data_IF_142076137092
#
_entry.id   IF_142076137092
#
_cell.length_a   1.000
_cell.length_b   1.000
_cell.length_c   1.000
_cell.angle_alpha   90.00
_cell.angle_beta   90.00
_cell.angle_gamma   90.00
#
_symmetry.space_group_name_H-M   'P 1'
#
loop_
_entity.id
_entity.type
_entity.pdbx_description
1 polymer ?
#
# COMPACT_ATOMS: atom_id res chain seq x y z
N UNK A 1 -7.27 -21.42 -12.18
CA UNK A 1 -8.66 -21.37 -11.04
C UNK A 1 -9.80 -21.37 -11.99
N UNK A 2 -10.58 -21.70 -12.35
CA UNK A 2 -11.74 -21.87 -13.40
C UNK A 2 -12.99 -21.56 -12.75
N UNK A 3 -13.64 -20.59 -13.27
CA UNK A 3 -13.86 -18.99 -12.39
C UNK A 3 -15.57 -19.28 -12.37
N UNK A 4 -16.27 -20.07 -12.29
CA UNK A 4 -17.72 -20.02 -12.27
C UNK A 4 -18.55 -20.96 -10.83
N UNK A 5 -17.84 -22.26 -10.10
CA UNK A 5 -18.59 -22.74 -9.82
C UNK A 5 -17.89 -22.06 -7.98
N UNK A 6 -17.06 -21.21 -8.02
CA UNK A 6 -17.06 -20.83 -6.38
C UNK A 6 -17.50 -19.65 -5.88
N UNK A 7 -18.58 -18.68 -6.79
CA UNK A 7 -19.01 -17.67 -6.66
C UNK A 7 -20.42 -18.17 -4.77
N UNK A 8 -20.58 -19.00 -4.69
CA UNK A 8 -21.67 -19.27 -3.58
C UNK A 8 -20.88 -20.05 -2.72
N UNK A 9 -19.71 -20.95 -2.74
CA UNK A 9 -18.96 -21.69 -1.54
C UNK A 9 -18.02 -20.44 -0.87
N UNK A 10 -17.17 -19.50 -1.90
CA UNK A 10 -16.38 -18.29 -2.21
C UNK A 10 -16.42 -17.32 -0.58
N UNK A 11 -17.69 -17.35 -0.28
CA UNK A 11 -17.96 -16.16 0.78
C UNK A 11 -16.64 -16.70 2.40
N UNK A 12 -17.37 -18.06 2.62
CA UNK A 12 -16.54 -18.87 3.79
C UNK A 12 -15.25 -19.50 3.57
N UNK A 13 -14.86 -19.30 2.35
CA UNK A 13 -13.31 -19.78 1.72
C UNK A 13 -12.54 -18.70 1.75
N UNK A 14 -13.49 -17.83 1.07
CA UNK A 14 -12.65 -16.33 0.98
C UNK A 14 -12.18 -15.83 2.45
N UNK A 15 -13.02 -15.88 3.54
CA UNK A 15 -12.77 -15.45 4.94
C UNK A 15 -12.04 -16.25 5.65
N UNK A 16 -11.92 -17.40 5.64
CA UNK A 16 -11.27 -18.34 5.89
C UNK A 16 -9.31 -18.25 5.57
N UNK A 17 -9.45 -18.16 3.83
CA UNK A 17 -8.22 -17.77 3.27
C UNK A 17 -7.51 -16.18 3.96
N UNK A 18 -8.41 -15.39 3.63
CA UNK A 18 -7.66 -13.66 4.22
C UNK A 18 -7.18 -14.26 5.40
N UNK A 19 -8.20 -14.97 6.44
CA UNK A 19 -7.33 -15.18 7.57
C UNK A 19 -6.59 -15.94 8.10
N UNK A 20 -6.17 -16.61 6.98
CA UNK A 20 -4.74 -17.51 7.24
C UNK A 20 -3.67 -16.78 6.44
N UNK A 21 -4.02 -16.15 5.35
CA UNK A 21 -2.88 -15.33 5.04
C UNK A 21 -2.40 -14.46 5.84
N UNK A 22 -3.84 -13.55 6.55
CA UNK A 22 -2.99 -12.42 7.30
C UNK A 22 -2.41 -13.26 8.41
N UNK A 23 -2.87 -14.04 9.03
CA UNK A 23 -1.79 -14.58 9.96
C UNK A 23 -0.69 -14.98 10.03
N UNK A 24 -0.29 -15.50 8.50
CA UNK A 24 1.21 -15.93 7.77
C UNK A 24 1.58 -14.77 7.85
N UNK A 25 0.88 -13.68 7.20
CA UNK A 25 1.41 -12.37 6.97
C UNK A 25 2.42 -11.59 8.70
N UNK A 26 1.51 -11.99 9.28
CA UNK A 26 2.02 -11.02 10.54
C UNK A 26 3.08 -12.17 11.33
N UNK A 27 2.94 -13.51 11.02
CA UNK A 27 4.18 -14.34 11.50
C UNK A 27 6.03 -13.63 11.33
N UNK A 28 5.71 -13.13 9.77
CA UNK A 28 6.60 -12.89 9.00
C UNK A 28 8.09 -13.44 9.14
N UNK A 29 7.45 -15.01 8.22
CA UNK A 29 8.31 -15.68 8.23
C UNK A 29 8.68 -15.41 6.42
N UNK A 30 10.05 -15.45 6.12
CA UNK A 30 9.94 -14.44 4.85
C UNK A 30 9.69 -15.06 3.58
N UNK A 31 9.41 -16.59 3.20
CA UNK A 31 9.44 -16.89 1.51
C UNK A 31 7.81 -16.71 2.15
N UNK A 32 7.30 -17.30 2.71
CA UNK A 32 5.83 -17.52 3.13
C UNK A 32 5.08 -15.87 3.18
N UNK A 33 5.35 -14.99 4.08
CA UNK A 33 4.87 -13.89 4.07
C UNK A 33 5.04 -13.17 2.44
N UNK A 34 5.84 -13.36 1.51
CA UNK A 34 5.99 -12.70 0.33
C UNK A 34 4.88 -13.62 -0.46
N UNK A 35 4.75 -14.98 -0.31
CA UNK A 35 3.69 -15.65 -0.86
C UNK A 35 2.33 -15.36 -0.57
N UNK A 36 1.94 -15.33 0.89
CA UNK A 36 0.81 -14.09 0.96
C UNK A 36 0.64 -13.34 0.43
N UNK A 37 1.72 -12.44 0.20
CA UNK A 37 1.45 -10.97 -0.67
C UNK A 37 0.83 -11.00 -1.61
N UNK A 38 1.32 -12.29 -2.37
CA UNK A 38 1.09 -12.29 -4.05
C UNK A 38 0.23 -13.49 -4.17
N UNK A 39 -0.70 -13.98 -3.06
CA UNK A 39 -1.84 -14.24 -3.25
C UNK A 39 -2.98 -13.72 -3.12
N UNK A 40 -2.99 -12.24 -2.24
CA UNK A 40 -3.29 -11.10 -1.68
C UNK A 40 -3.80 -10.38 -3.61
N UNK A 41 -2.41 -10.40 -4.04
CA UNK A 41 -2.74 -9.42 -5.54
C UNK A 41 -3.60 -10.35 -6.34
N UNK A 42 -3.23 -11.57 -6.45
CA UNK A 42 -4.20 -12.34 -7.14
C UNK A 42 -6.14 -12.62 -7.14
N UNK A 43 -6.11 -12.40 -5.34
CA UNK A 43 -7.25 -12.27 -5.23
C UNK A 43 -8.15 -11.61 -5.58
N UNK A 44 -7.08 -10.09 -5.29
CA UNK A 44 -7.63 -8.68 -5.93
C UNK A 44 -8.19 -8.70 -6.65
N UNK A 45 -7.19 -8.79 -7.90
CA UNK A 45 -7.69 -9.09 -9.33
C UNK A 45 -8.76 -10.23 -9.69
N UNK A 46 -8.89 -11.62 -9.06
CA UNK A 46 -9.94 -11.88 -9.45
C UNK A 46 -11.56 -11.55 -8.65
N UNK A 47 -11.05 -10.81 -7.46
CA UNK A 47 -12.47 -10.62 -7.15
C UNK A 47 -13.38 -9.20 -7.58
N UNK A 48 -12.31 -8.41 -8.15
CA UNK A 48 -12.67 -6.99 -8.66
C UNK A 48 -13.25 -6.23 -8.02
N UNK A 49 -14.26 -5.40 -8.55
CA UNK A 49 -15.05 -4.05 -7.72
C UNK A 49 -15.68 -4.46 -6.95
N UNK A 50 -15.77 -3.45 -6.16
CA UNK A 50 -17.37 -3.60 -4.80
C UNK A 50 -17.10 -4.58 -3.97
N UNK A 51 -15.55 -4.88 -3.67
CA UNK A 51 -14.80 -5.75 -2.64
C UNK A 51 -14.48 -5.03 -1.87
N UNK A 52 -14.81 -4.04 -1.11
CA UNK A 52 -14.50 -3.14 0.12
C UNK A 52 -13.70 -3.61 1.53
N UNK A 53 -14.79 -4.17 1.20
CA UNK A 53 -14.68 -5.60 2.62
C UNK A 53 -13.62 -6.25 2.77
N UNK A 54 -13.26 -6.80 1.37
CA UNK A 54 -12.03 -7.64 1.16
C UNK A 54 -11.05 -6.28 1.55
N UNK A 55 -10.90 -5.41 0.65
CA UNK A 55 -9.80 -4.58 0.88
C UNK A 55 -9.34 -3.88 2.07
N UNK A 56 -10.64 -3.36 2.89
CA UNK A 56 -10.54 -2.79 4.85
C UNK A 56 -9.86 -4.11 5.09
N UNK A 57 -10.28 -5.36 5.31
CA UNK A 57 -9.33 -6.77 5.95
C UNK A 57 -8.12 -6.98 5.76
N UNK A 58 -7.28 -6.39 4.67
CA UNK A 58 -5.87 -6.35 4.58
C UNK A 58 -5.07 -5.19 4.87
N UNK A 59 -5.82 -3.52 4.16
CA UNK A 59 -5.10 -2.91 3.67
C UNK A 59 -4.12 -2.38 5.39
N UNK A 60 -4.52 -2.51 6.11
CA UNK A 60 -3.89 -1.85 7.39
C UNK A 60 -2.43 -3.16 7.81
N UNK A 61 -2.90 -4.31 7.53
CA UNK A 61 -1.66 -4.95 7.63
C UNK A 61 -0.78 -4.84 6.56
N UNK A 62 -1.03 -5.25 5.36
CA UNK A 62 -0.13 -4.71 4.47
C UNK A 62 0.30 -3.48 4.26
N UNK A 63 -0.20 -2.11 4.82
CA UNK A 63 0.98 -0.91 4.58
C UNK A 63 1.60 -1.00 5.74
N UNK A 64 1.26 -1.90 6.42
CA UNK A 64 1.98 -1.82 7.60
C UNK A 64 3.30 -2.49 7.43
N UNK A 65 3.02 -3.35 6.44
CA UNK A 65 4.69 -4.43 6.14
C UNK A 65 5.34 -3.58 5.54
N UNK A 66 4.83 -2.21 4.13
CA UNK A 66 5.35 -1.65 3.31
C UNK A 66 6.60 -0.75 4.70
N UNK A 67 6.05 0.23 5.20
CA UNK A 67 6.14 1.37 6.13
C UNK A 67 7.26 0.31 7.10
N UNK A 68 7.04 -0.60 7.83
CA UNK A 68 8.05 -0.96 8.84
C UNK A 68 9.42 -1.62 8.21
N UNK A 69 10.70 -1.41 9.39
CA UNK A 69 11.84 -1.92 8.77
C UNK A 69 12.04 -3.65 9.03
N UNK A 70 11.55 -3.71 7.93
CA UNK A 70 11.21 -5.54 7.96
C UNK A 70 12.17 -5.73 6.02
N UNK A 71 11.94 -6.81 5.74
CA UNK A 71 13.03 -7.35 4.78
C UNK A 71 12.71 -6.60 3.32
N UNK A 72 13.61 -5.99 2.51
CA UNK A 72 13.21 -5.53 1.04
C UNK A 72 12.15 -6.07 0.22
N UNK A 73 12.67 -7.55 0.13
CA UNK A 73 11.72 -7.77 -0.97
C UNK A 73 10.23 -8.02 -0.19
N UNK A 74 9.89 -8.48 0.89
CA UNK A 74 9.05 -8.49 1.67
C UNK A 74 8.09 -7.05 1.63
N UNK A 75 8.64 -5.70 1.70
CA UNK A 75 8.34 -4.67 1.56
C UNK A 75 7.59 -4.50 -0.32
N UNK A 76 8.42 -4.56 -0.98
CA UNK A 76 8.30 -4.84 -2.19
C UNK A 76 6.69 -5.43 -2.94
N UNK A 77 7.01 -6.40 -2.60
CA UNK A 77 5.82 -7.71 -2.64
C UNK A 77 4.68 -6.68 -2.03
N UNK A 78 5.10 -6.05 -0.78
CA UNK A 78 3.51 -5.59 0.09
C UNK A 78 3.43 -3.81 -0.91
N UNK A 79 4.10 -3.42 -1.14
CA UNK A 79 3.84 -2.47 -2.32
C UNK A 79 2.76 -2.68 -3.66
N UNK A 80 3.37 -3.98 -4.12
CA UNK A 80 2.57 -4.31 -5.40
C UNK A 80 1.31 -4.89 -4.74
N UNK A 81 1.57 -5.67 -4.09
CA UNK A 81 -0.07 -6.24 -3.37
C UNK A 81 -0.81 -5.18 -2.94
N UNK A 82 -0.57 -4.28 -2.14
CA UNK A 82 -1.67 -2.94 -1.72
C UNK A 82 -1.97 -1.92 -2.98
N UNK A 83 -1.28 -2.34 -4.06
CA UNK A 83 -1.38 -0.78 -5.27
C UNK A 83 -2.49 -1.92 -6.10
N UNK A 84 -2.33 -2.90 -5.82
CA UNK A 84 -3.16 -4.25 -6.80
C UNK A 84 -4.66 -4.09 -6.17
N UNK A 85 -4.61 -4.67 -4.54
CA UNK A 85 -5.62 -4.33 -3.96
C UNK A 85 -6.23 -3.27 -4.42
N UNK A 86 -6.03 -1.63 -4.17
CA UNK A 86 -6.77 -0.67 -3.86
C UNK A 86 -7.38 -0.59 -5.42
N UNK A 87 -6.53 -0.79 -6.49
CA UNK A 87 -7.24 -0.52 -7.77
C UNK A 87 -8.05 -1.43 -7.73
N UNK A 88 -8.17 -2.65 -7.98
CA UNK A 88 -9.39 -3.79 -8.20
C UNK A 88 -10.35 -3.53 -7.09
N UNK A 89 -10.17 -3.54 -6.04
CA UNK A 89 -11.20 -3.86 -4.86
C UNK A 89 -11.50 -2.80 -4.27
N UNK A 90 -11.35 -1.57 -4.31
CA UNK A 90 -11.87 -0.20 -4.02
C UNK A 90 -12.56 0.48 -5.22
N UNK A 91 -13.57 1.06 -5.20
CA UNK A 91 -14.32 2.11 -6.05
C UNK A 91 -13.72 3.70 -5.62
N UNK A 92 -13.23 4.02 -4.06
CA UNK A 92 -13.32 4.82 -3.62
C UNK A 92 -11.70 6.07 -4.08
N UNK A 93 -12.00 7.45 -4.33
CA UNK A 93 -10.85 7.74 -4.73
C UNK A 93 -9.68 8.13 -3.69
N UNK A 94 -10.33 8.38 -2.26
CA UNK A 94 -9.72 8.34 -0.99
C UNK A 94 -8.29 7.51 -0.84
N UNK A 95 -8.52 6.22 -0.50
CA UNK A 95 -7.50 4.91 -0.48
C UNK A 95 -6.43 4.92 -1.42
N UNK A 96 -6.64 5.59 -2.72
CA UNK A 96 -5.95 5.61 -3.71
C UNK A 96 -4.96 6.24 -3.49
N UNK A 97 -5.50 7.87 -3.59
CA UNK A 97 -4.56 8.79 -2.85
C UNK A 97 -3.95 8.70 -2.17
N UNK A 98 -3.92 8.20 -0.70
CA UNK A 98 -3.58 7.82 0.12
C UNK A 98 -2.18 7.00 -0.04
N UNK A 99 -2.36 6.26 -0.96
CA UNK A 99 -0.94 5.18 -1.27
C UNK A 99 -0.30 6.07 -1.76
N UNK A 100 -0.79 6.80 -3.24
CA UNK A 100 0.01 7.87 -3.96
C UNK A 100 0.71 8.51 -3.14
N UNK A 101 0.16 9.07 -1.89
CA UNK A 101 0.98 10.12 -0.74
C UNK A 101 2.45 9.16 -0.35
N UNK A 102 1.48 7.57 0.25
CA UNK A 102 2.82 7.41 1.01
C UNK A 102 3.97 6.58 -0.19
N UNK A 103 3.73 5.92 -1.20
CA UNK A 103 4.87 5.88 -2.19
C UNK A 103 5.95 6.75 -2.47
N UNK A 104 4.75 8.50 -2.66
CA UNK A 104 5.45 9.42 -2.92
C UNK A 104 6.28 10.13 -2.05
N UNK A 105 6.42 9.43 -0.73
CA UNK A 105 7.13 10.04 0.52
C UNK A 105 8.75 8.66 0.66
N UNK A 106 8.46 7.41 0.08
CA UNK A 106 9.40 6.32 0.00
C UNK A 106 10.16 6.87 -1.16
N UNK A 107 9.58 7.36 -2.32
CA UNK A 107 10.63 7.53 -4.06
C UNK A 107 11.41 9.37 -3.35
N UNK A 108 10.99 10.06 -2.31
CA UNK A 108 11.26 10.99 -2.11
C UNK A 108 12.40 10.91 -0.57
N UNK A 109 12.07 9.79 -0.04
CA UNK A 109 13.07 9.87 0.87
C UNK A 109 12.26 10.72 2.27
N UNK A 110 11.21 11.17 1.46
CA UNK A 110 10.54 12.02 2.78
C UNK A 110 10.06 11.10 4.03
N UNK A 111 10.54 10.43 5.79
CA UNK A 111 10.30 10.21 6.33
C UNK A 111 8.69 10.99 6.66
N UNK A 112 7.45 9.73 6.65
CA UNK A 112 6.38 10.25 7.30
C UNK A 112 6.37 11.05 8.82
N UNK A 113 7.28 10.70 9.37
CA UNK A 113 7.07 10.87 10.96
C UNK A 113 8.01 11.80 11.05
N UNK A 114 7.39 13.16 11.25
CA UNK A 114 8.03 14.40 12.47
C UNK A 114 6.76 15.45 12.01
N UNK A 115 5.59 15.33 12.81
CA UNK A 115 4.44 16.37 13.03
C UNK A 115 3.98 15.94 13.69
N UNK A 116 4.30 15.29 15.33
CA UNK A 116 3.67 15.88 16.90
C UNK A 116 3.92 15.63 17.69
N UNK A 117 5.12 16.54 18.28
CA UNK A 117 5.38 16.93 19.27
C UNK A 117 6.43 18.00 19.46
N UNK A 118 6.46 18.99 19.10
CA UNK A 118 7.12 20.14 19.45
C UNK A 118 7.46 20.14 20.81
N UNK A 119 8.39 20.62 21.23
CA UNK A 119 9.72 21.20 21.71
C UNK A 119 10.72 21.09 22.11
N UNK A 120 12.01 21.88 21.84
CA UNK A 120 13.31 21.72 21.86
C UNK A 120 14.32 21.43 20.75
N UNK A 121 15.48 21.49 20.23
CA UNK A 121 16.17 22.75 20.34
C UNK A 121 16.76 23.00 18.89
N UNK A 122 17.10 24.11 18.63
CA UNK A 122 18.19 24.65 17.56
C UNK A 122 19.06 24.29 18.04
N UNK A 123 19.92 23.96 17.01
CA UNK A 123 21.60 23.38 17.04
C UNK A 123 22.27 21.96 16.96
N UNK A 124 21.90 21.91 15.51
CA UNK A 124 23.17 21.21 15.12
C UNK A 124 22.70 20.93 13.54
N UNK A 125 23.88 21.90 12.57
CA UNK A 125 23.97 21.78 11.35
C UNK A 125 25.16 20.48 10.94
N UNK A 126 24.81 18.84 10.95
CA UNK A 126 25.52 18.36 10.45
C UNK A 126 25.37 17.30 9.12
N UNK A 127 25.98 16.99 8.03
CA UNK A 127 25.93 16.68 7.02
C UNK A 127 25.66 15.29 7.39
N UNK A 128 24.83 14.45 6.89
CA UNK A 128 24.27 13.20 6.63
C UNK A 128 23.49 13.53 5.41
N UNK A 129 24.37 13.05 3.97
CA UNK A 129 23.47 12.55 2.70
C UNK A 129 22.92 11.48 2.97
N UNK A 130 21.95 11.38 4.06
CA UNK A 130 20.68 10.31 4.05
C UNK A 130 19.66 10.28 3.14
N UNK A 131 20.80 9.71 1.59
CA UNK A 131 20.31 9.17 0.93
C UNK A 131 19.78 7.38 1.33
N UNK A 132 18.41 7.83 1.62
CA UNK A 132 17.75 6.33 2.09
C UNK A 132 18.71 5.55 1.20
N UNK A 133 18.92 4.00 2.14
CA UNK A 133 19.99 3.05 1.62
C UNK A 133 18.67 1.87 1.50
N UNK A 134 17.82 2.52 0.99
CA UNK A 134 16.19 1.99 0.41
C UNK A 134 16.88 1.06 -0.49
N UNK A 135 16.91 -0.24 -1.01
CA UNK A 135 17.04 -1.30 -1.77
C UNK A 135 16.42 -0.89 -3.25
N UNK A 136 16.84 -0.34 -3.98
CA UNK A 136 16.81 -0.27 -6.04
C UNK A 136 15.19 -0.65 -6.11
N UNK A 137 15.29 -1.70 -5.69
CA UNK A 137 14.40 -2.72 -5.86
C UNK A 137 12.28 -2.32 -5.47
N UNK A 138 12.89 -1.85 -3.97
CA UNK A 138 11.62 -1.06 -3.35
C UNK A 138 11.30 -0.12 -4.23
N UNK A 139 12.45 0.85 -4.36
CA UNK A 139 11.98 2.65 -5.27
C UNK A 139 11.28 2.30 -6.75
N UNK A 140 11.72 1.46 -7.15
CA UNK A 140 11.04 0.63 -8.43
C UNK A 140 10.52 0.16 -8.03
N UNK A 141 9.94 -0.36 -7.23
CA UNK A 141 8.10 -1.37 -7.31
C UNK A 141 7.47 0.53 -6.71
N UNK A 142 7.99 1.44 -5.94
CA UNK A 142 7.31 2.58 -5.39
C UNK A 142 7.00 3.22 -6.68
N UNK A 143 8.22 3.93 -7.73
CA UNK A 143 7.67 4.50 -8.78
C UNK A 143 6.60 3.87 -9.61
N UNK A 144 6.78 2.39 -10.18
CA UNK A 144 5.99 1.84 -11.11
C UNK A 144 4.67 1.92 -10.72
N UNK A 145 4.00 1.21 -9.20
CA UNK A 145 2.66 1.26 -8.55
C UNK A 145 2.49 3.01 -8.44
N UNK A 146 3.09 3.96 -8.02
CA UNK A 146 2.90 5.34 -8.24
C UNK A 146 2.23 5.90 -9.41
N UNK A 147 2.99 5.26 -10.34
CA UNK A 147 2.30 5.83 -11.83
C UNK A 147 1.31 4.70 -12.41
N UNK A 148 1.30 3.76 -11.68
CA UNK A 148 0.09 2.86 -11.89
C UNK A 148 -1.08 3.54 -11.15
N UNK A 149 -1.13 3.90 -10.14
CA UNK A 149 -2.11 4.54 -9.62
C UNK A 149 -2.50 6.23 -10.14
N UNK A 150 -1.55 7.17 -10.43
CA UNK A 150 -1.68 7.95 -10.95
C UNK A 150 -2.24 8.09 -12.25
N UNK A 151 -2.03 6.69 -13.21
CA UNK A 151 -2.71 6.30 -14.75
C UNK A 151 -4.23 6.63 -14.75
N UNK A 152 -5.00 6.08 -13.38
CA UNK A 152 -6.60 5.94 -13.20
C UNK A 152 -6.80 7.08 -13.64
N UNK A 153 -6.23 8.27 -12.49
CA UNK A 153 -6.57 9.59 -12.53
C UNK A 153 -6.97 10.96 -13.18
N UNK A 154 -8.40 11.07 -13.69
CA UNK A 154 -8.42 12.21 -14.80
C UNK A 154 -7.58 13.18 -14.58
N UNK A 155 -6.44 13.91 -15.68
CA UNK A 155 -5.97 14.96 -14.75
C UNK A 155 -6.31 16.38 -14.36
N UNK A 156 -7.82 16.49 -14.21
CA UNK A 156 -8.53 17.42 -13.54
C UNK A 156 -9.05 16.93 -12.41
N UNK A 157 -8.41 16.13 -11.88
CA UNK A 157 -8.59 15.67 -10.56
C UNK A 157 -7.23 15.45 -9.84
N UNK A 158 -6.37 15.50 -10.58
CA UNK A 158 -5.02 15.10 -9.86
C UNK A 158 -4.26 16.62 -9.56
N UNK A 159 -4.69 17.97 -10.26
CA UNK A 159 -4.35 19.71 -10.51
C UNK A 159 -4.97 19.85 -9.08
N UNK A 160 -6.05 19.98 -8.31
CA UNK A 160 -6.57 20.09 -7.22
C UNK A 160 -5.90 19.61 -6.05
N UNK A 161 -5.71 18.11 -5.92
CA UNK A 161 -5.12 17.56 -4.91
C UNK A 161 -3.57 17.89 -4.93
N UNK A 162 -2.77 17.97 -6.14
CA UNK A 162 -1.48 18.59 -5.64
C UNK A 162 -1.04 19.61 -5.08
N UNK A 163 -2.27 20.77 -5.53
CA UNK A 163 -2.12 22.26 -5.32
C UNK A 163 -3.21 22.59 -4.48
N UNK A 164 -3.98 22.13 -3.57
CA UNK A 164 -4.60 22.54 -2.83
C UNK A 164 -4.63 21.98 -1.35
N UNK A 165 -3.82 21.53 -0.22
CA UNK A 165 -3.51 21.39 0.68
C UNK A 165 -4.32 21.70 1.35
N UNK A 166 -5.26 22.61 1.31
CA UNK A 166 -6.61 23.08 2.32
C UNK A 166 -8.04 21.81 1.94
N UNK A 167 -8.12 21.32 0.90
CA UNK A 167 -9.28 20.76 0.40
C UNK A 167 -9.48 19.42 1.01
N UNK A 168 -8.16 18.82 2.10
CA UNK A 168 -8.12 17.66 2.82
C UNK A 168 -9.16 17.68 4.19
N UNK A 169 -10.00 18.67 4.57
CA UNK A 169 -10.75 19.01 5.43
C UNK A 169 -12.49 18.85 5.20
N UNK A 170 -12.97 18.28 4.32
CA UNK A 170 -14.72 17.95 4.36
C UNK A 170 -14.74 16.52 3.97
N UNK A 171 -15.12 15.99 4.79
CA UNK A 171 -16.19 14.49 4.98
C UNK A 171 -16.54 14.63 5.91
#
# INVERSE_FOLDING_TARGET
MCSSVLMQEVGSVKSRFVTAVLTCLKKRHPESAVLCLRCISLMSINLGSDEDAFFNSIHQVVRRTITDQCDAELRTDAIYALSIAVFFCTTEDQPKWELIELLGSLITGRNLDKDDTSSISDDQKDNSDDVSDDDPLLIVAAIECWTFLVSFFNPSQIVPMIYDQSSKCKG
#
